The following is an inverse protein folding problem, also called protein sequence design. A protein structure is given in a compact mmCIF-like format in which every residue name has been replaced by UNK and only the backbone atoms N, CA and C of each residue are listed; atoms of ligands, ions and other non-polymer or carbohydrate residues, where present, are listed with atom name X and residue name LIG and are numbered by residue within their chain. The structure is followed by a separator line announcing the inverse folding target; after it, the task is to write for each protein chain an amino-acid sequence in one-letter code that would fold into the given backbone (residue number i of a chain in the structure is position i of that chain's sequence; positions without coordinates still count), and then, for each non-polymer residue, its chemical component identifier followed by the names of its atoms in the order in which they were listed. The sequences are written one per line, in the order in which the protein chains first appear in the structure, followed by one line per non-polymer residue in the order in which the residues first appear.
data_IF_512287835625
#
_entry.id   IF_512287835625
#
_cell.length_a   1.000
_cell.length_b   1.000
_cell.length_c   1.000
_cell.angle_alpha   90.00
_cell.angle_beta   90.00
_cell.angle_gamma   90.00
#
_symmetry.space_group_name_H-M   'P 1'
#
loop_
_entity.id
_entity.type
_entity.pdbx_description
1 polymer ?
#
# COMPACT_ATOMS: atom_id res chain seq x y z
N UNK A 1 3.23 -24.71 8.27
CA UNK A 1 2.96 -23.43 7.47
C UNK A 1 4.38 -22.57 8.02
N UNK A 2 4.64 -21.85 7.25
CA UNK A 2 5.72 -20.71 7.17
C UNK A 2 5.04 -19.58 6.84
N UNK A 3 5.10 -18.44 7.34
CA UNK A 3 4.20 -17.31 6.66
C UNK A 3 5.41 -16.76 5.85
N UNK A 4 4.76 -16.31 4.85
CA UNK A 4 5.48 -15.64 3.87
C UNK A 4 5.11 -14.35 3.62
N UNK A 5 5.77 -13.37 3.53
CA UNK A 5 5.90 -12.26 2.71
C UNK A 5 6.23 -11.15 1.30
N UNK A 6 5.25 -10.18 0.86
CA UNK A 6 5.64 -9.75 -0.06
C UNK A 6 5.78 -7.97 0.46
N UNK A 7 6.59 -7.62 -0.10
CA UNK A 7 6.91 -6.04 0.04
C UNK A 7 7.57 -4.96 -0.92
N UNK A 8 6.66 -3.74 -1.04
CA UNK A 8 6.63 -3.00 -2.24
C UNK A 8 7.43 -1.83 -1.21
N UNK A 9 8.70 -1.16 -1.82
CA UNK A 9 9.43 0.06 -1.71
C UNK A 9 8.21 1.54 -1.70
N UNK A 10 8.69 2.37 -1.07
CA UNK A 10 7.45 3.13 -1.43
C UNK A 10 8.72 4.39 -1.99
N UNK A 11 8.16 5.20 -2.45
CA UNK A 11 8.30 6.47 -3.27
C UNK A 11 8.30 7.42 -2.39
N UNK A 12 9.41 8.55 -2.22
CA UNK A 12 9.16 9.38 -1.41
C UNK A 12 7.64 10.66 -2.07
N UNK A 13 6.89 10.86 -1.20
CA UNK A 13 6.06 11.64 -1.47
C UNK A 13 5.75 13.63 -1.01
N UNK A 14 6.88 13.78 -0.41
CA UNK A 14 7.09 14.65 0.05
C UNK A 14 6.85 15.88 -0.99
N UNK A 15 7.32 15.98 -1.76
CA UNK A 15 7.35 16.90 -2.92
C UNK A 15 5.68 17.76 -3.30
N UNK A 16 4.92 15.84 -3.47
CA UNK A 16 3.69 16.38 -3.85
C UNK A 16 3.11 16.77 -2.80
N UNK A 17 3.19 16.25 -1.49
CA UNK A 17 2.92 16.92 -0.57
C UNK A 17 2.61 18.46 -0.01
N UNK A 18 4.12 18.87 -0.04
CA UNK A 18 4.65 20.64 -0.19
C UNK A 18 3.75 21.21 -1.66
N UNK A 19 3.56 20.69 -2.76
CA UNK A 19 2.77 21.23 -3.60
C UNK A 19 1.18 21.73 -3.24
N UNK A 20 0.56 20.45 -2.75
CA UNK A 20 -0.63 20.15 -2.14
C UNK A 20 -0.77 21.50 -1.26
N UNK A 21 0.18 21.35 -0.11
CA UNK A 21 -0.28 22.54 0.95
C UNK A 21 0.59 24.06 0.54
N UNK A 22 1.26 24.03 -0.12
CA UNK A 22 1.55 25.34 -1.24
C UNK A 22 0.22 26.10 -1.68
N UNK A 23 -0.58 24.93 -2.42
CA UNK A 23 -1.71 25.82 -3.06
C UNK A 23 -2.78 25.28 -2.39
N UNK A 24 -3.64 26.08 -1.84
CA UNK A 24 -4.71 26.48 -1.05
C UNK A 24 -5.89 25.84 -2.05
N UNK A 25 -5.92 26.73 -3.55
CA UNK A 25 -6.83 26.11 -4.28
C UNK A 25 -7.14 24.60 -5.16
N UNK A 26 -5.99 24.09 -4.33
CA UNK A 26 -6.20 22.64 -4.78
C UNK A 26 -7.44 21.70 -4.20
N UNK A 27 -8.32 21.06 -5.34
CA UNK A 27 -9.65 20.53 -4.86
C UNK A 27 -9.85 19.90 -3.91
N UNK A 28 -10.18 18.93 -3.16
CA UNK A 28 -10.61 18.29 -1.63
C UNK A 28 -10.03 16.77 -2.36
N UNK A 29 -10.69 16.51 -3.43
CA UNK A 29 -10.08 15.48 -4.40
C UNK A 29 -8.24 14.79 -4.01
N UNK A 30 -7.40 15.94 -4.17
CA UNK A 30 -6.08 15.84 -4.28
C UNK A 30 -5.16 16.08 -3.05
N UNK A 31 -6.07 16.64 -2.22
CA UNK A 31 -5.48 16.47 -0.18
C UNK A 31 -6.01 15.32 0.01
N UNK A 32 -6.76 14.15 -0.38
CA UNK A 32 -6.65 12.98 -0.04
C UNK A 32 -5.39 12.18 -0.93
N UNK A 33 -4.50 12.90 -1.48
CA UNK A 33 -3.33 11.87 -1.98
C UNK A 33 -2.80 11.11 -1.32
N UNK A 34 -2.46 11.13 -0.13
CA UNK A 34 -1.65 10.17 0.96
C UNK A 34 -2.57 8.81 0.96
N UNK A 35 -4.28 9.01 1.15
CA UNK A 35 -5.30 8.17 1.34
C UNK A 35 -5.09 7.15 -0.48
N UNK A 36 -4.95 7.68 -0.86
CA UNK A 36 -5.22 6.87 -2.60
C UNK A 36 -3.93 6.81 -2.68
N UNK A 37 -3.02 7.06 -2.68
CA UNK A 37 -1.24 6.48 -2.95
C UNK A 37 -1.72 4.93 -1.80
N UNK A 38 -1.95 5.18 -0.29
CA UNK A 38 -1.68 3.99 0.15
C UNK A 38 -3.01 2.82 -0.18
N UNK A 39 -4.25 2.92 -0.32
CA UNK A 39 -5.17 2.56 -1.45
C UNK A 39 -3.79 1.80 -2.54
N UNK A 40 -3.32 2.27 -3.81
CA UNK A 40 -3.40 1.82 -4.89
C UNK A 40 -1.81 0.84 -4.30
N UNK A 41 -1.08 1.34 -3.28
CA UNK A 41 0.16 0.16 -3.08
C UNK A 41 -0.40 -0.57 -2.21
N UNK A 42 -1.39 -0.76 -1.73
CA UNK A 42 -1.96 -2.23 -0.88
C UNK A 42 -3.24 -2.95 -2.32
N UNK A 43 -3.18 -2.52 -2.91
CA UNK A 43 -3.68 -3.22 -4.43
C UNK A 43 -2.70 -3.89 -5.18
N UNK A 44 -1.60 -3.08 -5.36
CA UNK A 44 -0.36 -3.57 -6.10
C UNK A 44 -0.43 -5.13 -5.23
N UNK A 45 0.12 -4.85 -3.94
CA UNK A 45 0.51 -6.21 -3.18
C UNK A 45 -0.35 -7.27 -3.25
N UNK A 46 -1.91 -7.04 -3.37
CA UNK A 46 -2.86 -7.91 -3.29
C UNK A 46 -3.00 -8.24 -4.77
N UNK A 47 -2.89 -7.66 -5.72
CA UNK A 47 -2.76 -8.15 -7.35
C UNK A 47 -1.50 -9.22 -6.98
N UNK A 48 -0.38 -8.66 -6.83
CA UNK A 48 0.36 -9.71 -6.71
C UNK A 48 0.47 -10.87 -6.07
N UNK A 49 -0.53 -11.40 -5.26
CA UNK A 49 -0.38 -12.62 -4.40
C UNK A 49 -1.54 -13.23 -5.49
N UNK A 50 -2.37 -12.16 -6.32
CA UNK A 50 -3.34 -13.17 -6.53
C UNK A 50 -2.83 -13.68 -8.05
N UNK A 51 -1.44 -13.07 -8.86
CA UNK A 51 -1.37 -13.26 -9.97
C UNK A 51 -0.47 -14.91 -9.48
N UNK A 52 0.17 -14.92 -8.17
CA UNK A 52 0.57 -16.24 -7.56
C UNK A 52 -0.71 -16.79 -7.80
N UNK A 53 -1.94 -17.36 -7.95
CA UNK A 53 -2.96 -17.90 -7.53
C UNK A 53 -2.75 -18.59 -6.04
N UNK A 54 -2.07 -17.32 -5.22
CA UNK A 54 -2.08 -17.80 -3.49
C UNK A 54 -3.36 -17.29 -2.82
N UNK A 55 -4.18 -18.17 -2.43
CA UNK A 55 -5.46 -17.83 -1.43
C UNK A 55 -4.90 -17.89 -0.05
N UNK A 56 -4.93 -16.39 0.53
CA UNK A 56 -4.62 -16.74 1.88
C UNK A 56 -5.58 -16.84 3.48
N UNK A 57 -5.32 -17.77 3.74
CA UNK A 57 -6.69 -18.11 5.11
C UNK A 57 -7.11 -17.13 5.29
N UNK A 58 -8.19 -17.15 5.98
CA UNK A 58 -8.82 -15.80 6.54
C UNK A 58 -8.43 -15.53 7.64
N UNK A 59 -7.96 -14.38 8.26
CA UNK A 59 -8.19 -13.95 9.34
C UNK A 59 -6.14 -13.63 9.38
N UNK A 60 -5.51 -14.27 8.45
CA UNK A 60 -3.76 -14.09 8.80
C UNK A 60 -3.24 -13.67 7.53
N UNK A 61 -4.30 -12.88 6.70
CA UNK A 61 -3.45 -11.80 5.90
C UNK A 61 -3.95 -10.09 6.25
N UNK A 62 -2.14 -9.53 6.71
CA UNK A 62 -1.94 -8.59 7.50
C UNK A 62 -1.16 -7.54 6.51
N UNK A 63 -1.58 -6.47 6.47
CA UNK A 63 -0.90 -5.49 5.61
C UNK A 63 -0.14 -4.29 6.91
N UNK A 64 1.38 -4.15 6.54
CA UNK A 64 2.45 -3.75 7.85
C UNK A 64 2.37 -2.39 6.80
N UNK A 65 2.40 -0.88 7.18
CA UNK A 65 2.48 -0.23 6.43
C UNK A 65 3.73 0.78 7.25
N UNK A 66 4.87 0.76 6.92
CA UNK A 66 6.07 1.55 7.14
C UNK A 66 6.33 2.59 6.69
N UNK A 67 7.23 3.62 6.71
CA UNK A 67 7.34 4.79 6.54
C UNK A 67 8.19 4.69 4.93
N UNK A 68 9.22 3.92 4.80
CA UNK A 68 9.67 3.07 3.43
C UNK A 68 8.97 2.04 3.14
N UNK A 69 8.34 1.34 3.23
CA UNK A 69 7.80 0.11 2.34
C UNK A 69 6.45 -0.38 3.34
N UNK A 70 5.76 -1.06 2.16
CA UNK A 70 4.44 -1.68 2.27
C UNK A 70 4.93 -3.10 2.64
N UNK A 71 4.34 -3.74 3.34
CA UNK A 71 4.20 -5.22 2.68
C UNK A 71 3.19 -5.84 3.22
N UNK A 72 3.05 -7.44 3.09
CA UNK A 72 1.92 -8.18 2.87
C UNK A 72 2.47 -9.45 3.31
N UNK A 73 1.94 -9.62 5.15
CA UNK A 73 2.04 -10.78 5.46
C UNK A 73 1.61 -11.94 5.24
N UNK A 74 1.35 -13.09 5.11
CA UNK A 74 0.02 -13.83 5.21
C UNK A 74 0.76 -15.34 4.95
N UNK A 75 -0.28 -16.60 5.33
CA UNK A 75 -0.14 -18.16 4.87
C UNK A 75 -1.27 -18.48 4.19
N UNK A 76 -1.06 -19.60 3.12
CA UNK A 76 -1.61 -19.74 2.53
C UNK A 76 -1.59 -21.71 2.26
N UNK A 77 -2.13 -22.55 1.93
CA UNK A 77 -2.60 -23.90 1.91
C UNK A 77 -1.46 -24.20 0.94
#
# INVERSE_FOLDING_TARGET
MKFKKITIKKINQNYLINLIAKNNKISSGRKNYKQHYERILKNVLLSKLFAKKIIPFKGVLKIKNNQDKMSLKYKYK
#
